data_IF_408575105290
#
_entry.id   IF_408575105290
#
_cell.length_a   1.000
_cell.length_b   1.000
_cell.length_c   1.000
_cell.angle_alpha   90.00
_cell.angle_beta   90.00
_cell.angle_gamma   90.00
#
_symmetry.space_group_name_H-M   'P 1'
#
loop_
_entity.id
_entity.type
_entity.pdbx_description
1 polymer ?
#
# COMPACT_ATOMS: atom_id res chain seq x y z
N UNK A 1 13.03 -1.15 29.79
CA UNK A 1 12.26 -0.22 28.62
C UNK A 1 13.49 -1.03 27.38
N UNK A 2 14.01 -1.27 27.18
CA UNK A 2 14.67 -1.59 25.79
C UNK A 2 14.37 -0.17 24.79
N UNK A 3 15.41 0.31 24.01
CA UNK A 3 15.71 1.52 23.46
C UNK A 3 15.06 0.98 21.92
N UNK A 4 14.07 1.61 20.93
CA UNK A 4 14.27 0.80 20.06
C UNK A 4 15.41 0.92 18.91
N UNK A 5 15.92 1.78 19.55
CA UNK A 5 17.34 1.45 17.89
C UNK A 5 17.85 0.33 17.92
N UNK A 6 17.97 -0.39 19.21
CA UNK A 6 18.87 -1.59 18.61
C UNK A 6 17.68 -2.63 17.82
N UNK A 7 16.33 -2.99 17.71
CA UNK A 7 15.37 -3.48 16.99
C UNK A 7 15.83 -3.04 15.48
N UNK A 8 16.69 -2.11 15.12
CA UNK A 8 16.10 -2.03 13.31
C UNK A 8 17.55 -1.67 12.55
N UNK A 9 18.57 -1.89 13.51
CA UNK A 9 19.59 -2.18 12.97
C UNK A 9 21.05 -2.69 14.01
N UNK A 10 21.52 -3.83 13.71
CA UNK A 10 22.58 -4.46 14.41
C UNK A 10 23.49 -3.71 13.38
N UNK A 11 23.75 -2.55 13.98
CA UNK A 11 25.14 -2.24 13.62
C UNK A 11 26.06 -2.47 13.70
N UNK A 12 26.56 -3.45 13.00
CA UNK A 12 28.50 -3.94 12.67
C UNK A 12 29.22 -2.93 13.28
N UNK A 13 29.92 -3.17 14.33
CA UNK A 13 31.45 -2.14 14.47
C UNK A 13 32.21 -2.67 13.77
N UNK A 14 32.58 -1.88 13.12
CA UNK A 14 34.35 -2.13 12.45
C UNK A 14 34.40 -0.97 11.60
N UNK A 15 35.22 -0.82 11.82
CA UNK A 15 36.06 -0.18 11.23
C UNK A 15 36.24 1.14 10.56
N UNK A 16 37.00 2.03 10.50
CA UNK A 16 36.93 3.34 10.25
C UNK A 16 37.97 3.66 8.48
N UNK A 17 37.21 4.43 7.96
CA UNK A 17 37.67 4.99 6.90
C UNK A 17 37.60 6.35 6.38
N UNK A 18 38.27 7.26 6.25
CA UNK A 18 38.52 8.99 5.44
C UNK A 18 37.94 8.95 4.70
N UNK A 19 37.57 10.27 4.00
CA UNK A 19 38.11 10.99 3.06
C UNK A 19 37.79 11.00 1.85
N UNK A 20 37.08 12.76 1.28
CA UNK A 20 37.38 13.01 0.38
C UNK A 20 36.04 13.22 -0.45
N UNK A 21 35.20 14.09 -1.03
CA UNK A 21 35.29 15.31 -1.81
C UNK A 21 34.99 15.20 -3.27
N UNK A 22 33.78 15.58 -3.82
CA UNK A 22 33.23 15.70 -4.80
C UNK A 22 32.15 16.36 -5.67
N UNK A 23 32.91 17.71 -5.75
CA UNK A 23 31.83 19.13 -5.87
C UNK A 23 31.00 19.02 -7.62
N UNK A 24 29.88 19.86 -7.91
CA UNK A 24 29.33 20.40 -8.79
C UNK A 24 28.02 20.87 -8.68
N UNK A 25 28.06 21.66 -9.17
CA UNK A 25 26.96 23.23 -8.91
C UNK A 25 26.10 23.68 -10.76
N UNK A 26 24.90 23.75 -10.96
CA UNK A 26 24.61 24.51 -11.79
C UNK A 26 23.24 24.86 -11.50
N UNK A 27 23.12 26.39 -11.59
CA UNK A 27 21.64 26.90 -11.31
C UNK A 27 21.22 27.52 -12.37
N UNK A 28 19.90 27.38 -12.83
CA UNK A 28 19.00 28.40 -13.80
C UNK A 28 17.71 28.95 -13.17
N UNK A 29 17.90 29.87 -12.77
CA UNK A 29 16.23 30.44 -12.35
C UNK A 29 15.75 31.54 -13.75
N UNK A 30 14.46 31.49 -13.87
CA UNK A 30 13.27 32.40 -14.92
C UNK A 30 12.28 32.57 -14.27
N UNK A 31 11.76 33.75 -13.89
CA UNK A 31 10.98 34.81 -13.20
C UNK A 31 9.84 34.80 -14.74
N UNK A 32 8.43 34.89 -13.85
CA UNK A 32 7.89 36.17 -14.38
C UNK A 32 6.15 35.98 -13.98
N UNK A 33 5.81 37.59 -13.28
CA UNK A 33 4.61 38.26 -13.21
C UNK A 33 2.85 37.55 -13.13
N UNK A 34 2.19 37.57 -12.71
CA UNK A 34 0.93 38.80 -12.60
C UNK A 34 0.00 39.01 -13.11
N UNK A 35 -1.35 38.84 -13.08
CA UNK A 35 -2.16 39.24 -11.61
C UNK A 35 -3.55 38.78 -12.09
N UNK A 36 -4.25 38.71 -10.94
CA UNK A 36 -5.76 38.74 -10.28
C UNK A 36 -6.91 38.99 -11.47
N UNK A 37 -8.34 39.00 -11.06
CA UNK A 37 -9.27 38.65 -11.21
C UNK A 37 -10.52 39.38 -11.26
N UNK A 38 -11.72 38.65 -11.69
CA UNK A 38 -13.05 39.51 -11.62
C UNK A 38 -14.42 38.87 -11.90
N UNK A 39 -15.39 39.15 -11.26
CA UNK A 39 -16.94 39.02 -11.20
C UNK A 39 -17.36 37.88 -11.84
N UNK A 40 -18.92 37.83 -11.60
CA UNK A 40 -19.78 37.77 -11.07
C UNK A 40 -20.91 36.51 -11.08
N UNK A 41 -21.65 36.55 -10.11
CA UNK A 41 -22.57 35.81 -9.76
C UNK A 41 -23.76 35.47 -11.05
N UNK A 42 -24.60 34.24 -10.76
CA UNK A 42 -25.72 33.91 -10.59
C UNK A 42 -26.44 32.30 -10.33
N UNK A 43 -27.21 32.51 -9.25
CA UNK A 43 -27.82 31.26 -8.72
C UNK A 43 -29.36 31.21 -9.65
N UNK A 44 -28.97 29.82 -9.59
CA UNK A 44 -30.66 29.12 -10.54
C UNK A 44 -30.53 27.73 -9.93
N UNK A 45 -31.72 27.10 -9.42
CA UNK A 45 -31.81 25.85 -9.02
C UNK A 45 -32.06 25.04 -9.96
N UNK A 46 -31.76 23.39 -10.25
CA UNK A 46 -32.90 22.36 -10.40
C UNK A 46 -32.21 21.36 -10.26
N UNK A 47 -32.83 20.47 -9.02
CA UNK A 47 -33.34 19.06 -8.80
C UNK A 47 -32.40 18.31 -9.76
N UNK A 48 -31.35 17.28 -9.67
CA UNK A 48 -31.64 16.14 -10.43
C UNK A 48 -30.75 14.98 -9.73
N UNK A 49 -31.96 13.89 -8.91
CA UNK A 49 -31.38 12.93 -8.06
C UNK A 49 -30.62 11.93 -8.92
N UNK A 50 -29.36 12.36 -8.85
CA UNK A 50 -27.98 11.48 -9.00
C UNK A 50 -28.29 10.12 -8.14
N UNK A 51 -29.10 8.92 -8.37
CA UNK A 51 -28.67 7.55 -7.64
C UNK A 51 -27.43 7.51 -7.32
N UNK A 52 -26.70 7.69 -6.17
CA UNK A 52 -25.21 7.18 -6.00
C UNK A 52 -24.97 5.76 -6.10
N UNK A 53 -24.60 5.78 -7.35
CA UNK A 53 -23.72 4.31 -7.46
C UNK A 53 -22.46 4.32 -6.22
N UNK A 54 -22.79 3.67 -5.23
CA UNK A 54 -22.00 3.38 -4.41
C UNK A 54 -21.28 2.84 -4.89
N UNK A 55 -19.92 4.00 -4.74
CA UNK A 55 -18.30 3.85 -4.66
C UNK A 55 -17.71 2.46 -4.15
N UNK A 56 -17.72 1.22 -5.18
CA UNK A 56 -17.04 0.20 -4.43
C UNK A 56 -16.17 0.94 -4.15
N UNK A 57 -15.28 0.26 -2.77
CA UNK A 57 -14.31 1.20 -2.36
C UNK A 57 -13.06 -0.27 -3.37
N UNK A 58 -12.02 0.56 -3.94
CA UNK A 58 -11.06 0.07 -4.70
C UNK A 58 -10.59 -1.07 -4.40
N UNK A 59 -10.40 -1.33 -3.12
CA UNK A 59 -9.20 -1.79 -1.58
C UNK A 59 -10.41 -3.11 -1.46
N UNK A 60 -11.75 -3.09 -1.68
CA UNK A 60 -12.39 -4.21 -1.30
C UNK A 60 -11.77 -5.68 -1.86
N UNK A 61 -11.53 -6.52 -1.23
CA UNK A 61 -11.67 -7.86 -1.29
C UNK A 61 -12.24 -8.45 -2.73
N UNK A 62 -11.91 -8.75 -3.52
CA UNK A 62 -12.93 -9.57 -4.66
C UNK A 62 -12.37 -11.09 -4.49
N UNK A 63 -13.45 -12.33 -4.13
CA UNK A 63 -13.45 -13.31 -4.75
C UNK A 63 -13.91 -13.89 -6.01
N UNK A 64 -13.53 -13.74 -7.03
CA UNK A 64 -13.88 -14.06 -8.29
C UNK A 64 -13.11 -15.74 -8.65
N UNK A 65 -13.38 -16.52 -8.84
CA UNK A 65 -12.77 -17.72 -9.39
C UNK A 65 -12.05 -17.24 -10.74
N UNK A 66 -10.76 -17.45 -10.74
CA UNK A 66 -9.93 -17.28 -12.22
C UNK A 66 -9.21 -18.33 -12.28
N UNK A 67 -8.37 -17.85 -13.42
CA UNK A 67 -7.10 -18.98 -13.51
C UNK A 67 -5.87 -17.36 -13.74
N UNK A 68 -4.65 -18.00 -12.84
CA UNK A 68 -3.36 -17.02 -12.62
C UNK A 68 -2.66 -16.92 -14.47
N UNK A 69 -2.60 -15.20 -14.18
CA UNK A 69 -2.28 -14.47 -15.93
C UNK A 69 -0.79 -14.86 -15.26
N UNK A 70 -0.07 -15.21 -16.33
CA UNK A 70 1.33 -15.35 -16.70
C UNK A 70 2.15 -16.02 -15.80
N UNK A 71 3.04 -15.80 -15.54
CA UNK A 71 4.18 -16.69 -14.75
C UNK A 71 3.68 -16.61 -12.77
N UNK A 72 3.71 -17.66 -12.21
CA UNK A 72 3.64 -17.46 -10.59
C UNK A 72 4.90 -17.72 -10.09
N UNK A 73 5.04 -17.12 -9.12
CA UNK A 73 6.88 -17.30 -8.80
C UNK A 73 6.46 -17.54 -7.21
N UNK A 74 5.40 -16.78 -6.26
CA UNK A 74 5.25 -16.84 -5.80
C UNK A 74 3.43 -16.97 -5.29
N UNK A 75 3.86 -18.62 -5.31
CA UNK A 75 2.01 -19.00 -4.86
C UNK A 75 2.03 -19.06 -3.52
N UNK A 76 0.68 -19.09 -3.15
CA UNK A 76 0.46 -19.06 -1.82
C UNK A 76 0.53 -20.12 -1.08
N UNK A 77 1.44 -20.04 -0.03
CA UNK A 77 1.60 -21.16 0.91
C UNK A 77 -0.02 -21.79 1.85
N UNK A 78 -0.07 -22.82 1.61
CA UNK A 78 -0.96 -23.36 2.07
C UNK A 78 -1.08 -24.90 2.99
N UNK A 79 -0.18 -24.53 3.38
CA UNK A 79 0.36 -25.84 4.31
C UNK A 79 -0.76 -25.56 5.51
N UNK A 80 -1.58 -26.71 6.14
CA UNK A 80 -2.64 -26.82 7.13
C UNK A 80 -1.66 -27.74 8.28
N UNK A 81 -1.17 -27.03 9.24
CA UNK A 81 -1.06 -27.85 10.41
C UNK A 81 -2.02 -27.47 11.59
N UNK A 82 -2.53 -28.16 12.33
CA UNK A 82 -3.02 -27.90 13.59
C UNK A 82 -3.29 -27.25 14.58
N UNK A 83 -1.84 -26.30 14.73
CA UNK A 83 -1.86 -25.08 15.44
C UNK A 83 -2.21 -23.83 14.29
N UNK A 84 -1.83 -24.43 13.10
CA UNK A 84 -2.04 -23.03 12.06
C UNK A 84 -3.85 -23.10 11.63
N UNK A 85 -3.78 -23.92 11.82
CA UNK A 85 -5.39 -24.25 11.20
C UNK A 85 -6.44 -23.38 12.58
N UNK A 86 -5.89 -23.97 13.77
CA UNK A 86 -6.90 -23.23 14.74
C UNK A 86 -6.30 -21.52 14.75
N UNK A 87 -5.08 -21.13 14.53
CA UNK A 87 -5.22 -19.90 14.45
C UNK A 87 -5.75 -19.29 12.87
N UNK A 88 -6.32 -19.70 11.47
CA UNK A 88 -6.57 -19.52 10.81
C UNK A 88 -8.29 -19.07 10.98
N UNK A 89 -8.89 -20.40 12.15
CA UNK A 89 -10.33 -20.14 12.45
C UNK A 89 -10.32 -19.33 13.40
N UNK A 90 -9.44 -18.66 14.42
CA UNK A 90 -9.34 -17.84 15.23
C UNK A 90 -9.49 -16.46 14.59
N UNK A 91 -8.73 -15.99 13.25
CA UNK A 91 -8.73 -14.98 12.98
C UNK A 91 -9.78 -15.09 11.71
N UNK A 92 -10.70 -16.03 11.37
CA UNK A 92 -11.57 -15.83 10.53
C UNK A 92 -10.77 -16.15 8.70
N UNK A 93 -9.90 -16.32 8.56
CA UNK A 93 -8.84 -15.96 7.67
C UNK A 93 -9.71 -16.94 6.10
N UNK A 94 -9.90 -15.86 5.21
CA UNK A 94 -10.22 -16.61 3.95
C UNK A 94 -10.24 -16.40 2.82
N UNK A 95 -9.55 -17.00 1.65
CA UNK A 95 -10.28 -18.52 1.61
C UNK A 95 -9.30 -19.37 2.14
N UNK A 96 -9.33 -20.03 2.58
CA UNK A 96 -8.49 -21.20 3.58
C UNK A 96 -8.20 -22.51 2.46
N UNK A 97 -7.04 -22.43 2.00
CA UNK A 97 -6.54 -23.51 0.94
C UNK A 97 -6.90 -23.62 -0.41
N UNK A 98 -7.38 -22.16 -0.72
CA UNK A 98 -7.69 -22.16 -2.13
C UNK A 98 -7.76 -20.85 -2.66
N UNK A 99 -6.51 -19.98 -1.72
CA UNK A 99 -6.10 -19.21 -1.91
C UNK A 99 -5.96 -19.00 -3.86
N UNK A 100 -5.57 -19.61 -4.40
CA UNK A 100 -4.99 -19.96 -5.92
C UNK A 100 -6.19 -20.04 -6.61
N UNK A 101 -7.00 -20.17 -6.28
CA UNK A 101 -8.04 -20.12 -6.83
C UNK A 101 -8.75 -18.90 -7.41
N UNK A 102 -8.82 -17.65 -6.38
CA UNK A 102 -9.28 -16.75 -6.79
C UNK A 102 -7.88 -15.23 -6.80
N UNK A 103 -7.57 -15.73 -8.58
CA UNK A 103 -6.24 -14.55 -8.38
C UNK A 103 -6.82 -13.45 -8.71
N UNK A 104 -6.34 -12.19 -8.89
CA UNK A 104 -6.94 -10.84 -8.97
C UNK A 104 -5.71 -9.90 -10.14
N UNK A 105 -6.41 -9.82 -11.04
CA UNK A 105 -6.12 -8.87 -12.11
C UNK A 105 -6.15 -7.17 -11.33
N UNK A 106 -5.17 -6.38 -11.37
CA UNK A 106 -5.52 -4.99 -10.99
C UNK A 106 -4.89 -3.93 -12.27
N UNK A 107 -5.35 -3.40 -13.00
CA UNK A 107 -4.74 -2.23 -13.77
C UNK A 107 -4.28 -1.87 -13.07
N UNK A 108 -2.92 -0.79 -13.31
CA UNK A 108 -2.10 0.02 -12.86
C UNK A 108 -2.42 1.28 -13.43
N UNK A 109 -3.38 2.22 -13.10
CA UNK A 109 -3.87 3.68 -13.98
C UNK A 109 -2.75 4.50 -13.07
N UNK A 110 -1.84 5.08 -13.31
CA UNK A 110 -1.07 5.62 -12.69
C UNK A 110 -0.38 7.00 -13.82
N UNK A 111 -0.42 8.06 -13.54
CA UNK A 111 0.50 9.38 -14.29
C UNK A 111 1.83 9.43 -14.17
N UNK A 112 1.85 8.13 -13.37
CA UNK A 112 3.70 8.29 -13.27
C UNK A 112 4.07 7.01 -14.18
N UNK A 113 4.50 7.12 -15.56
CA UNK A 113 4.99 5.87 -16.20
C UNK A 113 5.91 5.01 -16.05
N UNK A 114 6.67 5.45 -14.96
CA UNK A 114 7.34 4.99 -13.99
C UNK A 114 7.31 3.34 -14.28
N UNK A 115 5.77 3.11 -13.66
CA UNK A 115 6.17 1.74 -13.40
C UNK A 115 6.08 0.22 -14.51
N UNK A 116 5.49 1.38 -16.00
CA UNK A 116 5.59 0.51 -16.89
C UNK A 116 7.32 -0.05 -17.81
N UNK A 117 7.63 1.13 -17.42
CA UNK A 117 8.99 1.74 -17.96
C UNK A 117 10.49 0.86 -16.73
N UNK A 118 10.34 0.81 -15.64
CA UNK A 118 10.73 -0.18 -14.83
C UNK A 118 10.87 -1.80 -15.24
N UNK A 119 9.05 -2.30 -15.06
CA UNK A 119 8.93 -3.59 -14.72
C UNK A 119 8.32 -3.82 -16.03
N UNK A 120 8.12 -3.46 -17.46
CA UNK A 120 7.39 -3.88 -18.36
C UNK A 120 6.06 -4.28 -18.09
N UNK A 121 4.97 -3.92 -16.92
CA UNK A 121 3.79 -4.30 -16.97
C UNK A 121 2.50 -3.61 -16.51
N UNK A 122 1.99 -3.69 -17.37
CA UNK A 122 0.74 -2.67 -16.98
C UNK A 122 -0.57 -2.73 -16.46
N UNK A 123 0.04 -3.35 -15.15
CA UNK A 123 -0.80 -4.49 -14.32
C UNK A 123 -0.54 -4.92 -12.60
N UNK A 124 -0.59 -5.15 -11.87
CA UNK A 124 -0.57 -6.07 -11.05
C UNK A 124 -1.43 -7.53 -10.81
N UNK A 125 -0.57 -8.22 -11.12
CA UNK A 125 -1.50 -9.85 -10.82
C UNK A 125 -0.92 -10.12 -9.15
N UNK A 126 -2.53 -10.42 -8.42
CA UNK A 126 -2.23 -10.94 -7.22
C UNK A 126 -3.18 -11.66 -6.59
N UNK A 127 -2.28 -12.34 -5.71
CA UNK A 127 -3.16 -13.43 -4.74
C UNK A 127 -4.03 -12.46 -3.51
N UNK A 128 -4.99 -12.71 -2.70
CA UNK A 128 -5.39 -11.92 -1.80
C UNK A 128 -6.12 -12.67 -0.91
N UNK A 129 -6.21 -12.79 0.41
CA UNK A 129 -6.95 -13.19 1.62
C UNK A 129 -7.07 -12.01 2.30
N UNK A 130 -8.28 -12.06 2.94
CA UNK A 130 -8.61 -11.74 4.02
C UNK A 130 -8.98 -12.27 5.84
N UNK A 131 -8.60 -11.53 6.70
CA UNK A 131 -8.66 -11.94 8.00
C UNK A 131 -8.95 -11.03 9.03
N UNK A 132 -9.86 -11.12 10.33
CA UNK A 132 -10.12 -10.33 11.31
C UNK A 132 -9.81 -10.84 12.32
N UNK A 133 -9.16 -9.73 13.30
CA UNK A 133 -8.60 -9.71 14.76
C UNK A 133 -10.04 -9.80 15.86
N UNK A 134 -9.75 -10.90 16.78
CA UNK A 134 -11.06 -11.25 17.46
C UNK A 134 -10.75 -10.02 18.64
N UNK A 135 -12.60 -9.72 18.54
CA UNK A 135 -12.87 -8.14 18.58
C UNK A 135 -12.78 -7.20 18.34
N UNK A 136 -12.51 -7.00 17.19
CA UNK A 136 -12.17 -6.17 16.01
C UNK A 136 -13.36 -6.12 14.80
N UNK A 137 -14.50 -5.58 14.75
CA UNK A 137 -15.22 -5.67 13.80
C UNK A 137 -14.75 -5.45 11.65
N UNK A 138 -13.50 -4.76 12.23
CA UNK A 138 -12.70 -4.34 10.55
C UNK A 138 -12.31 -5.88 10.02
N UNK A 139 -12.34 -6.04 8.92
CA UNK A 139 -12.05 -7.17 8.06
C UNK A 139 -10.77 -6.02 7.52
N UNK A 140 -9.06 -7.23 7.39
CA UNK A 140 -7.90 -7.13 6.76
C UNK A 140 -7.92 -7.65 5.77
N UNK A 141 -7.66 -7.35 4.48
CA UNK A 141 -7.17 -8.00 3.01
C UNK A 141 -5.96 -7.57 2.81
N UNK A 142 -5.33 -9.04 3.15
CA UNK A 142 -3.58 -9.34 2.36
C UNK A 142 -3.55 -9.33 1.19
N UNK A 143 -3.08 -8.91 0.55
CA UNK A 143 -2.47 -8.57 -1.04
C UNK A 143 -0.89 -8.69 -1.25
N UNK A 144 -0.83 -9.61 -2.41
CA UNK A 144 0.34 -9.90 -2.74
C UNK A 144 0.69 -9.51 -3.88
N UNK A 145 1.67 -9.61 -4.74
CA UNK A 145 1.76 -9.74 -6.35
C UNK A 145 2.61 -10.90 -6.67
N UNK A 146 1.86 -12.15 -7.15
CA UNK A 146 2.63 -13.31 -7.45
C UNK A 146 3.53 -13.59 -8.16
N UNK A 147 3.51 -12.36 -9.49
CA UNK A 147 4.84 -12.35 -10.33
C UNK A 147 6.58 -11.75 -9.56
N UNK A 148 6.29 -10.97 -9.16
CA UNK A 148 7.73 -10.02 -7.85
C UNK A 148 7.77 -10.52 -6.41
N UNK A 149 5.92 -10.83 -5.48
CA UNK A 149 6.35 -11.22 -4.47
C UNK A 149 5.61 -10.13 -3.60
N UNK A 150 5.49 -8.72 -3.88
CA UNK A 150 5.63 -7.50 -3.13
C UNK A 150 4.19 -7.47 -2.60
N UNK A 151 4.78 -7.52 -1.45
CA UNK A 151 3.10 -7.24 -0.04
C UNK A 151 2.74 -6.09 0.20
N UNK A 152 1.75 -5.45 -0.17
CA UNK A 152 0.64 -4.82 0.92
C UNK A 152 0.75 -4.75 2.19
N UNK A 153 1.86 -4.20 3.36
CA UNK A 153 2.08 -4.61 4.28
C UNK A 153 1.10 -3.30 5.19
N UNK A 154 0.92 -2.36 4.76
CA UNK A 154 -0.73 -1.49 5.05
C UNK A 154 -1.35 -2.26 6.31
N UNK A 155 -2.45 -3.06 5.95
CA UNK A 155 -3.13 -3.83 6.70
C UNK A 155 -2.55 -4.60 8.26
N UNK A 156 -0.95 -4.94 7.66
CA UNK A 156 -0.69 -5.74 9.06
C UNK A 156 0.07 -3.98 10.11
N UNK A 157 0.14 -3.09 10.19
CA UNK A 157 0.18 -1.74 10.70
C UNK A 157 -1.56 -1.15 11.41
N UNK A 158 -2.62 -1.96 10.05
CA UNK A 158 -4.03 -1.37 10.93
C UNK A 158 -4.32 -2.17 12.20
N UNK A 159 -4.21 -3.49 12.00
CA UNK A 159 -4.56 -4.02 12.55
C UNK A 159 -3.77 -3.72 14.22
N UNK A 160 -2.80 -3.51 14.07
CA UNK A 160 -1.86 -3.77 15.81
C UNK A 160 -2.20 -2.09 16.12
N UNK A 161 -3.43 -1.44 15.51
CA UNK A 161 -3.75 0.20 15.90
C UNK A 161 -2.72 1.21 15.89
N UNK A 162 -1.41 0.84 14.60
CA UNK A 162 -0.20 1.41 14.47
C UNK A 162 -1.04 2.98 13.43
N UNK A 163 -1.44 4.04 14.07
CA UNK A 163 -1.43 5.28 13.12
C UNK A 163 -0.47 5.34 12.34
N UNK A 164 -1.09 5.68 10.79
CA UNK A 164 0.16 6.54 9.51
C UNK A 164 0.75 7.54 10.81
N UNK A 165 1.99 7.29 10.61
CA UNK A 165 3.13 8.27 11.10
C UNK A 165 3.02 9.49 10.04
N UNK A 166 2.37 10.37 10.39
CA UNK A 166 2.42 11.87 9.31
C UNK A 166 3.48 12.30 9.49
N UNK A 167 4.49 13.03 8.49
CA UNK A 167 5.72 13.45 8.31
C UNK A 167 5.59 14.54 9.50
N UNK A 168 6.85 14.08 10.63
CA UNK A 168 6.61 14.71 11.28
C UNK A 168 7.45 16.37 11.17
N UNK A 169 5.62 16.87 11.74
CA UNK A 169 6.06 18.45 11.79
C UNK A 169 5.50 18.15 13.22
N UNK A 170 6.87 17.54 14.11
CA UNK A 170 6.98 18.14 15.48
C UNK A 170 7.75 19.30 15.40
N UNK A 171 6.86 20.65 14.94
CA UNK A 171 8.08 21.80 15.59
C UNK A 171 8.70 22.01 16.87
N UNK A 172 9.93 21.94 16.72
CA UNK A 172 10.55 21.75 17.77
C UNK A 172 10.97 23.46 17.94
N UNK A 173 9.55 23.58 19.10
CA UNK A 173 9.82 25.32 19.66
C UNK A 173 11.04 25.03 20.47
N UNK A 174 11.98 25.11 20.21
CA UNK A 174 12.91 25.83 20.80
C UNK A 174 12.73 26.88 21.95
N UNK A 175 12.42 26.64 23.36
CA UNK A 175 12.56 27.16 24.54
C UNK A 175 14.27 27.77 24.83
#
# INVERSE_FOLDING_TARGET
>A
MAAIHSLLNPAQEGGGYDSNNGSSKEDHSAADSQTSPGSELTEHALDKGLRKKQKVCKDAAVFKPSTVRGECRYPPDEFQDELLEAKHQMYEVYPIGDIATYPRHIPYNSEKKLFWEKTGRESFEVFQYQYKIPGDPTTYTMLWDYNIGLVRTTPLFKCGNYSKVGPATKTMSRR
#
